data_IF_399303546900
#
_entry.id   IF_399303546900
#
_cell.length_a   1.000
_cell.length_b   1.000
_cell.length_c   1.000
_cell.angle_alpha   90.00
_cell.angle_beta   90.00
_cell.angle_gamma   90.00
#
_symmetry.space_group_name_H-M   'P 1'
#
loop_
_entity.id
_entity.type
_entity.pdbx_description
1 polymer ?
#
# COMPACT_ATOMS: atom_id res chain seq x y z
N UNK A 1 -17.82 -4.46 -6.72
CA UNK A 1 -17.14 -3.21 -6.61
C UNK A 1 -15.73 -2.96 -5.46
N UNK A 2 -14.95 -3.35 -5.59
CA UNK A 2 -13.60 -3.30 -4.23
C UNK A 2 -12.50 -2.20 -5.07
N UNK A 3 -11.63 -2.27 -4.22
CA UNK A 3 -10.17 -1.60 -4.29
C UNK A 3 -9.46 -2.19 -4.36
N UNK A 4 -7.97 -1.72 -5.11
CA UNK A 4 -6.87 -1.76 -5.26
C UNK A 4 -5.90 -1.07 -4.45
N UNK A 5 -5.19 -1.44 -3.15
CA UNK A 5 -4.96 -0.53 -1.83
C UNK A 5 -3.62 -0.01 -2.30
N UNK A 6 -2.81 -0.39 -3.45
CA UNK A 6 -1.43 -0.51 -3.30
C UNK A 6 -1.56 -0.64 -4.91
N UNK A 7 -0.39 0.81 -5.47
CA UNK A 7 -0.26 0.44 -6.89
C UNK A 7 0.71 1.39 -7.74
N UNK A 8 1.09 1.25 -8.14
CA UNK A 8 2.67 2.11 -8.92
C UNK A 8 2.01 2.78 -10.31
N UNK A 9 1.02 2.81 -10.35
CA UNK A 9 -0.36 3.38 -11.65
C UNK A 9 1.14 4.29 -12.40
N UNK A 10 1.72 5.11 -11.49
CA UNK A 10 2.29 6.27 -11.98
C UNK A 10 3.80 5.96 -12.45
N UNK A 11 4.27 4.78 -12.79
CA UNK A 11 5.39 3.75 -13.11
C UNK A 11 5.29 4.39 -14.53
N UNK A 12 6.58 3.65 -14.88
CA UNK A 12 6.97 4.48 -16.78
C UNK A 12 6.61 2.93 -17.75
N UNK A 13 6.47 2.20 -16.71
CA UNK A 13 5.92 1.38 -17.21
C UNK A 13 4.16 0.75 -18.02
N UNK A 14 3.95 2.21 -17.50
CA UNK A 14 2.54 2.42 -17.94
C UNK A 14 2.65 3.36 -18.47
N UNK A 15 3.04 4.42 -18.77
CA UNK A 15 2.98 5.69 -19.44
C UNK A 15 2.59 5.53 -20.98
N UNK A 16 2.51 4.21 -21.81
CA UNK A 16 2.08 4.17 -22.93
C UNK A 16 0.98 3.70 -23.22
N UNK A 17 0.16 3.12 -22.18
CA UNK A 17 -1.30 2.69 -22.16
C UNK A 17 -1.93 3.00 -21.02
N UNK A 18 -1.44 3.49 -20.12
CA UNK A 18 -1.86 4.03 -18.40
C UNK A 18 -3.76 4.46 -18.54
N UNK A 19 -4.02 5.00 -19.89
CA UNK A 19 -5.61 4.82 -20.20
C UNK A 19 -6.36 3.83 -19.86
N UNK A 20 -5.78 2.85 -20.71
CA UNK A 20 -6.20 1.20 -20.85
C UNK A 20 -6.06 0.58 -20.14
N UNK A 21 -5.18 0.59 -19.10
CA UNK A 21 -4.83 -0.19 -17.83
C UNK A 21 -5.80 0.54 -16.71
N UNK A 22 -6.21 1.57 -16.60
CA UNK A 22 -7.40 1.90 -16.17
C UNK A 22 -8.72 2.00 -16.48
N UNK A 23 -8.83 1.62 -17.78
CA UNK A 23 -10.44 1.51 -18.16
C UNK A 23 -10.58 -0.51 -17.75
N UNK A 24 -9.53 -1.04 -17.91
CA UNK A 24 -9.72 -2.54 -18.23
C UNK A 24 -9.57 -3.04 -16.41
N UNK A 25 -9.09 -1.97 -15.49
CA UNK A 25 -9.27 -1.96 -13.73
C UNK A 25 -10.61 -1.50 -13.78
N UNK A 26 -11.27 -0.51 -14.04
CA UNK A 26 -13.06 -0.40 -14.06
C UNK A 26 -14.13 -1.10 -14.45
N UNK A 27 -13.64 -1.99 -15.86
CA UNK A 27 -14.32 -2.90 -16.40
C UNK A 27 -14.01 -4.36 -15.09
N UNK A 28 -13.06 -4.64 -14.74
CA UNK A 28 -12.86 -5.62 -13.98
C UNK A 28 -13.63 -5.38 -12.42
N UNK A 29 -13.90 -4.16 -12.29
CA UNK A 29 -14.83 -4.01 -11.05
C UNK A 29 -14.13 -3.00 -10.24
N UNK A 30 -12.72 -2.46 -10.47
CA UNK A 30 -11.88 -1.97 -9.31
C UNK A 30 -12.14 0.04 -9.58
N UNK A 31 -13.08 -0.11 -8.08
CA UNK A 31 -13.67 1.53 -8.12
C UNK A 31 -12.63 2.71 -7.68
N UNK A 32 -11.45 2.33 -7.03
CA UNK A 32 -10.01 3.12 -6.39
C UNK A 32 -8.89 2.64 -6.76
N UNK A 33 -7.97 3.26 -6.64
CA UNK A 33 -6.87 2.56 -6.96
C UNK A 33 -5.84 3.83 -5.79
N UNK A 34 -4.85 3.17 -5.28
CA UNK A 34 -4.15 4.27 -4.19
C UNK A 34 -2.62 4.19 -4.77
N UNK A 35 -1.65 5.29 -4.71
CA UNK A 35 -0.87 5.26 -5.14
C UNK A 35 0.35 5.65 -4.20
N UNK A 36 1.33 4.22 -4.09
CA UNK A 36 2.40 4.99 -2.85
C UNK A 36 3.42 5.68 -3.33
N UNK A 37 4.18 6.61 -3.10
CA UNK A 37 5.11 7.33 -3.85
C UNK A 37 6.29 6.71 -2.84
N UNK A 38 7.12 6.37 -3.80
CA UNK A 38 8.70 5.85 -3.25
C UNK A 38 9.85 7.10 -2.88
N UNK A 39 9.33 8.15 -3.63
CA UNK A 39 10.81 9.21 -3.41
C UNK A 39 9.63 10.95 -3.75
N UNK A 40 10.89 11.86 -3.67
CA UNK A 40 10.37 13.31 -4.16
C UNK A 40 9.58 12.96 -5.88
N UNK A 41 10.39 12.21 -6.46
CA UNK A 41 10.27 12.65 -8.07
C UNK A 41 8.37 11.63 -8.43
N UNK A 42 8.41 10.60 -7.83
CA UNK A 42 7.45 10.08 -7.56
C UNK A 42 6.18 10.38 -6.88
N UNK A 43 6.15 11.17 -6.32
CA UNK A 43 5.53 11.92 -5.49
C UNK A 43 4.74 12.93 -6.08
N UNK A 44 5.44 13.50 -7.34
CA UNK A 44 5.24 14.77 -7.71
C UNK A 44 3.99 13.82 -8.56
N UNK A 45 5.05 13.21 -9.50
CA UNK A 45 4.30 12.27 -10.82
C UNK A 45 2.70 12.21 -10.45
N UNK A 46 2.91 11.20 -9.28
CA UNK A 46 1.37 10.49 -8.47
C UNK A 46 0.10 12.00 -8.42
N UNK A 47 0.66 12.90 -7.78
CA UNK A 47 -0.13 14.28 -8.18
C UNK A 47 -0.67 14.44 -9.50
N UNK A 48 0.20 13.97 -10.59
CA UNK A 48 -0.33 14.04 -11.79
C UNK A 48 -1.29 13.55 -12.23
N UNK A 49 -0.86 11.80 -11.79
CA UNK A 49 -1.80 10.83 -12.49
C UNK A 49 -3.45 11.14 -11.48
N UNK A 50 -3.17 11.63 -10.01
CA UNK A 50 -4.21 11.38 -9.94
C UNK A 50 -4.99 12.94 -10.21
N UNK A 51 -4.88 13.88 -10.86
CA UNK A 51 -5.64 15.41 -11.41
C UNK A 51 -6.09 14.32 -12.56
N UNK A 52 -5.14 13.48 -12.98
CA UNK A 52 -6.15 13.14 -14.42
C UNK A 52 -7.34 11.66 -14.29
N UNK A 53 -7.37 11.22 -12.94
CA UNK A 53 -7.83 10.17 -12.97
C UNK A 53 -8.66 10.63 -11.15
N UNK A 54 -9.36 12.11 -11.31
CA UNK A 54 -10.22 12.50 -9.94
C UNK A 54 -11.29 11.36 -9.55
N UNK A 55 -11.12 11.34 -8.30
CA UNK A 55 -11.92 10.39 -7.48
C UNK A 55 -11.83 9.15 -8.03
N UNK A 56 -10.63 8.80 -8.67
CA UNK A 56 -10.81 7.09 -8.78
C UNK A 56 -9.29 6.81 -8.51
N UNK A 57 -8.02 7.68 -8.58
CA UNK A 57 -6.73 7.25 -7.90
C UNK A 57 -6.33 8.70 -6.90
N UNK A 58 -5.81 7.97 -5.93
CA UNK A 58 -6.02 8.27 -4.62
C UNK A 58 -3.97 8.38 -3.98
N UNK A 59 -3.28 9.52 -3.97
CA UNK A 59 -2.10 10.10 -3.60
C UNK A 59 -1.76 9.18 -1.92
N UNK A 60 -0.13 8.79 -1.58
CA UNK A 60 -0.35 8.70 -0.82
C UNK A 60 1.38 9.69 -1.10
N UNK A 61 2.01 9.76 0.06
CA UNK A 61 3.48 10.26 0.08
C UNK A 61 4.51 9.90 1.12
N UNK A 62 5.71 9.78 0.72
CA UNK A 62 6.60 8.68 1.49
C UNK A 62 8.00 8.44 0.63
N UNK A 63 9.11 8.33 1.77
CA UNK A 63 10.36 7.95 1.20
C UNK A 63 10.56 6.60 1.07
N UNK A 64 10.41 5.57 0.30
CA UNK A 64 10.77 4.19 0.03
C UNK A 64 12.17 3.42 0.99
N UNK A 65 12.23 2.42 1.47
CA UNK A 65 13.44 2.21 1.86
C UNK A 65 14.61 1.64 0.98
N UNK A 66 14.44 1.19 -0.25
CA UNK A 66 15.08 1.02 -1.18
C UNK A 66 15.83 2.35 -1.82
N UNK A 67 15.19 3.26 -1.36
CA UNK A 67 15.40 4.70 -1.74
C UNK A 67 16.01 5.60 -0.78
N UNK A 68 16.03 5.11 0.33
CA UNK A 68 17.20 5.44 1.33
C UNK A 68 18.56 5.91 0.74
N UNK A 69 19.22 6.91 0.68
CA UNK A 69 20.71 7.16 0.61
C UNK A 69 21.14 8.21 1.31
N UNK A 70 22.67 8.57 1.33
CA UNK A 70 22.82 9.49 2.45
C UNK A 70 22.29 11.18 2.50
N UNK A 71 21.61 11.26 1.34
CA UNK A 71 20.71 12.29 0.84
C UNK A 71 19.69 12.51 1.63
N UNK A 72 19.11 11.20 2.46
CA UNK A 72 17.79 10.94 2.72
C UNK A 72 17.15 12.13 3.55
N UNK A 73 17.84 12.93 4.49
CA UNK A 73 17.16 14.38 5.34
C UNK A 73 16.99 15.08 4.17
N UNK A 74 17.54 15.60 3.03
CA UNK A 74 16.92 16.31 1.98
C UNK A 74 16.37 16.11 1.47
N UNK A 75 15.58 14.49 1.05
CA UNK A 75 14.23 13.96 0.45
C UNK A 75 13.29 14.09 1.31
N UNK A 76 13.73 13.42 3.13
CA UNK A 76 12.32 13.53 4.03
C UNK A 76 11.90 15.20 4.14
N UNK A 77 12.97 16.62 4.24
CA UNK A 77 12.13 17.64 4.42
C UNK A 77 11.46 18.06 3.17
N UNK A 78 12.16 17.66 2.11
CA UNK A 78 10.81 17.80 0.43
C UNK A 78 9.41 17.24 0.35
N UNK A 79 9.93 15.91 0.74
CA UNK A 79 8.29 15.36 0.88
C UNK A 79 7.69 15.56 2.28
N UNK A 80 7.92 15.88 3.55
CA UNK A 80 7.30 16.93 4.54
C UNK A 80 6.85 18.06 4.40
N UNK A 81 7.59 19.23 3.24
CA UNK A 81 7.45 20.46 2.84
C UNK A 81 5.94 19.97 1.88
N UNK A 82 5.58 18.95 0.66
CA UNK A 82 4.74 18.37 0.05
C UNK A 82 3.13 18.06 1.13
N UNK A 83 3.86 17.33 1.95
CA UNK A 83 2.56 16.62 2.80
C UNK A 83 1.75 17.97 2.98
N UNK A 84 2.25 18.94 3.48
CA UNK A 84 1.76 20.19 3.98
C UNK A 84 0.91 21.20 3.41
N UNK A 85 1.64 21.14 2.05
CA UNK A 85 0.76 21.64 1.32
C UNK A 85 -0.73 21.53 0.70
N UNK A 86 -1.53 22.11 0.88
CA UNK A 86 -2.68 21.75 -0.26
C UNK A 86 -2.77 21.37 -1.53
N UNK A 87 -3.08 20.66 -2.06
CA UNK A 87 -2.89 20.11 -3.25
C UNK A 87 -3.90 20.37 -4.33
N UNK A 88 -3.63 21.22 -5.12
CA UNK A 88 -4.46 22.17 -6.05
C UNK A 88 -5.29 21.33 -7.08
N UNK A 89 -6.57 21.74 -7.32
CA UNK A 89 -7.19 20.17 -7.82
C UNK A 89 -6.99 21.35 -9.55
N UNK A 90 -6.86 20.60 -10.57
CA UNK A 90 -6.79 21.11 -12.11
C UNK A 90 -8.10 21.64 -12.59
N UNK A 91 -9.17 22.12 -11.90
CA UNK A 91 -10.34 22.66 -12.05
C UNK A 91 -11.52 23.62 -11.87
N UNK A 92 -10.54 24.45 -10.50
CA UNK A 92 -11.39 24.82 -9.43
C UNK A 92 -12.71 24.46 -8.67
N UNK A 93 -12.53 23.17 -9.13
CA UNK A 93 -13.71 22.14 -8.00
C UNK A 93 -13.04 22.02 -6.66
N UNK A 94 -13.95 22.17 -5.84
CA UNK A 94 -14.02 22.64 -4.75
C UNK A 94 -13.18 21.42 -3.73
N UNK A 95 -12.93 20.20 -4.27
CA UNK A 95 -12.07 18.76 -3.88
C UNK A 95 -10.84 18.97 -4.05
N UNK A 96 -9.95 19.65 -2.95
CA UNK A 96 -8.78 19.57 -2.85
C UNK A 96 -8.55 17.92 -2.61
N UNK A 97 -6.93 17.62 -3.53
CA UNK A 97 -6.85 16.07 -3.34
C UNK A 97 -5.99 16.35 -1.95
N UNK A 98 -6.11 15.55 -0.54
CA UNK A 98 -5.27 15.57 0.19
C UNK A 98 -4.50 14.32 0.32
N UNK A 99 -3.36 14.39 0.33
CA UNK A 99 -2.61 12.78 0.84
C UNK A 99 -3.73 12.05 1.85
N UNK A 100 -3.37 10.52 1.49
CA UNK A 100 -4.52 9.55 2.06
C UNK A 100 -3.62 8.89 2.77
N UNK A 101 -2.35 8.75 2.84
CA UNK A 101 -1.57 7.81 4.17
C UNK A 101 -0.26 8.61 3.56
N UNK A 102 0.76 7.95 4.89
CA UNK A 102 2.07 8.19 4.29
C UNK A 102 2.60 6.54 4.12
N UNK A 103 2.99 6.30 2.85
CA UNK A 103 3.31 5.59 2.10
C UNK A 103 4.11 5.72 0.97
N UNK A 104 4.77 4.79 0.17
CA UNK A 104 5.18 3.56 0.97
C UNK A 104 6.61 3.96 1.86
N UNK A 105 6.53 3.35 3.00
CA UNK A 105 7.74 3.88 4.29
C UNK A 105 7.64 2.25 4.79
N UNK A 106 9.17 1.89 5.63
CA UNK A 106 9.18 1.02 6.51
C UNK A 106 10.61 0.64 6.18
N UNK A 107 11.43 -0.57 6.24
CA UNK A 107 12.62 -1.07 6.03
C UNK A 107 12.74 -2.32 4.79
N UNK A 108 13.89 -2.33 4.18
CA UNK A 108 13.96 -3.38 2.94
C UNK A 108 15.87 -3.60 3.80
N UNK A 109 15.71 -5.10 4.33
CA UNK A 109 16.94 -5.62 4.52
C UNK A 109 17.64 -6.64 3.36
N UNK A 110 16.87 -7.10 2.26
CA UNK A 110 16.99 -8.15 1.54
C UNK A 110 18.24 -7.84 0.16
N UNK A 111 18.12 -6.73 -0.09
CA UNK A 111 18.90 -6.21 -1.16
C UNK A 111 20.30 -5.91 -0.68
N UNK A 112 20.43 -4.72 0.40
CA UNK A 112 21.58 -4.13 0.99
C UNK A 112 21.23 -3.76 2.60
N UNK A 113 22.24 -4.08 3.28
CA UNK A 113 22.20 -3.35 4.57
C UNK A 113 22.97 -1.95 5.41
N UNK A 114 23.52 -1.08 3.81
CA UNK A 114 24.38 -0.08 3.97
C UNK A 114 24.09 0.94 4.25
N UNK A 115 22.60 1.08 4.11
CA UNK A 115 21.77 2.38 4.88
C UNK A 115 21.16 1.79 5.69
N UNK A 116 21.03 0.52 6.80
CA UNK A 116 20.26 0.75 7.67
C UNK A 116 20.06 1.19 8.86
N UNK A 117 20.59 2.28 9.32
CA UNK A 117 20.40 3.05 9.98
C UNK A 117 19.63 4.19 9.62
N UNK A 118 19.86 4.33 8.59
CA UNK A 118 19.32 5.80 7.84
C UNK A 118 18.12 4.95 7.26
N UNK A 119 17.50 4.44 6.76
CA UNK A 119 16.21 3.51 6.67
C UNK A 119 16.01 3.80 8.16
N UNK A 120 15.82 3.22 9.08
CA UNK A 120 15.57 3.20 10.41
C UNK A 120 14.66 4.56 10.98
N UNK A 121 15.96 5.75 10.99
CA UNK A 121 15.90 7.35 10.98
C UNK A 121 14.49 7.48 10.14
N UNK A 122 14.66 7.41 8.59
CA UNK A 122 13.97 7.98 7.52
C UNK A 122 12.57 7.39 8.05
N UNK A 123 12.12 5.94 8.60
CA UNK A 123 11.20 5.23 8.94
C UNK A 123 10.69 5.65 10.24
N UNK A 124 11.27 6.03 11.43
CA UNK A 124 11.19 6.72 12.27
C UNK A 124 10.40 7.92 12.13
N UNK A 125 10.61 9.16 11.40
CA UNK A 125 10.96 10.41 10.66
C UNK A 125 9.10 10.02 10.16
N UNK A 126 9.19 9.34 9.23
CA UNK A 126 7.68 9.34 8.65
C UNK A 126 6.29 8.47 9.36
N UNK A 127 6.81 7.54 10.79
CA UNK A 127 5.72 7.47 11.68
C UNK A 127 5.66 8.57 12.64
N UNK A 128 6.10 9.60 12.75
CA UNK A 128 6.25 10.91 13.47
C UNK A 128 4.96 11.58 12.82
N UNK A 129 5.31 11.60 11.20
CA UNK A 129 4.25 12.02 10.64
C UNK A 129 2.90 11.75 10.50
N UNK A 130 3.04 10.32 10.64
CA UNK A 130 1.68 9.57 10.62
C UNK A 130 1.04 10.22 11.67
N UNK A 131 1.41 10.25 13.03
CA UNK A 131 1.09 10.90 14.14
C UNK A 131 0.26 12.29 14.00
N UNK A 132 1.48 13.08 13.41
CA UNK A 132 1.07 14.38 13.66
C UNK A 132 0.12 15.02 12.71
N UNK A 133 -0.41 13.95 11.66
CA UNK A 133 -0.86 14.31 10.65
C UNK A 133 -2.32 13.43 10.74
N UNK A 134 -2.22 12.37 11.70
CA UNK A 134 -3.35 11.43 11.56
C UNK A 134 -3.85 10.81 10.40
N UNK A 135 -2.82 10.84 9.55
CA UNK A 135 -2.85 9.63 8.51
C UNK A 135 -1.92 8.35 8.64
N UNK A 136 -2.94 7.63 8.05
CA UNK A 136 -2.16 6.02 8.35
C UNK A 136 -1.35 5.54 7.48
N UNK A 137 -0.02 4.73 7.76
CA UNK A 137 1.01 4.11 7.27
C UNK A 137 1.06 3.12 6.17
N UNK A 138 1.45 3.25 4.82
CA UNK A 138 1.21 2.75 4.16
C UNK A 138 2.84 1.29 4.44
N UNK A 139 3.07 0.40 4.69
CA UNK A 139 4.33 0.15 5.44
C UNK A 139 4.84 -1.12 4.44
N UNK A 140 5.90 -0.98 3.51
CA UNK A 140 7.14 -1.75 3.38
C UNK A 140 8.22 -2.51 4.56
N UNK A 141 7.97 -4.08 4.49
CA UNK A 141 8.69 -4.51 5.06
C UNK A 141 9.15 -5.99 4.49
N UNK A 142 10.61 -5.89 4.13
CA UNK A 142 11.07 -7.30 3.67
C UNK A 142 12.24 -6.84 4.67
N UNK A 143 12.53 -8.22 5.22
CA UNK A 143 13.83 -9.44 6.32
C UNK A 143 13.95 -8.16 6.87
N UNK A 144 13.08 -7.81 7.43
CA UNK A 144 13.48 -6.59 8.56
C UNK A 144 12.11 -6.52 9.61
N UNK A 145 11.44 -7.41 9.97
CA UNK A 145 10.03 -7.16 10.83
C UNK A 145 10.47 -7.52 12.22
N UNK A 146 11.27 -7.62 12.85
CA UNK A 146 12.10 -7.35 13.97
C UNK A 146 12.31 -5.95 14.49
N UNK A 147 12.90 -5.48 13.40
CA UNK A 147 12.98 -4.08 13.69
C UNK A 147 11.98 -2.86 13.59
N UNK A 148 11.15 -3.55 12.57
CA UNK A 148 10.08 -2.57 12.13
C UNK A 148 9.08 -2.70 13.56
N UNK A 149 8.73 -4.21 13.67
CA UNK A 149 7.93 -4.14 15.27
C UNK A 149 8.20 -3.30 16.41
N UNK A 150 9.81 -3.57 16.64
CA UNK A 150 10.61 -2.98 18.02
C UNK A 150 10.44 -1.16 17.73
N UNK A 151 10.37 -0.96 16.59
CA UNK A 151 10.45 0.68 16.07
C UNK A 151 8.97 1.11 16.26
N UNK A 152 7.83 0.73 15.87
CA UNK A 152 6.14 0.85 16.05
C UNK A 152 5.59 0.61 17.23
N UNK A 153 6.15 -0.12 18.17
CA UNK A 153 6.12 -0.60 19.18
C UNK A 153 6.21 0.71 20.58
N UNK A 154 7.16 1.68 20.12
CA UNK A 154 7.58 2.70 20.36
C UNK A 154 6.76 3.83 20.52
N UNK A 155 5.71 3.41 19.76
CA UNK A 155 4.63 4.53 19.01
C UNK A 155 3.08 4.23 19.06
N UNK A 156 3.25 2.48 19.37
CA UNK A 156 1.56 2.15 19.14
C UNK A 156 0.25 2.92 19.68
N UNK A 157 0.67 3.51 20.70
CA UNK A 157 -0.43 4.04 21.42
C UNK A 157 -1.16 5.67 20.30
N UNK A 158 -0.06 5.68 19.89
CA UNK A 158 -0.22 7.14 19.03
C UNK A 158 -0.65 6.60 17.44
N UNK A 159 -0.20 5.66 17.28
CA UNK A 159 -0.50 5.58 16.01
C UNK A 159 -1.76 5.52 15.30
N UNK A 160 -2.22 6.41 14.42
CA UNK A 160 -3.68 5.79 13.80
C UNK A 160 -3.74 4.83 13.43
N UNK A 161 -2.85 4.14 12.66
CA UNK A 161 -3.05 2.64 12.28
C UNK A 161 -2.31 2.54 10.56
N UNK A 162 -2.57 1.67 9.69
CA UNK A 162 -2.60 1.32 8.50
C UNK A 162 -1.79 -0.03 8.21
N UNK A 163 -1.54 -0.48 7.10
CA UNK A 163 -1.60 -1.72 6.27
C UNK A 163 0.30 -2.02 6.34
N UNK A 164 0.26 -3.13 6.92
CA UNK A 164 1.39 -4.16 6.47
C UNK A 164 1.19 -4.48 5.09
N UNK A 165 1.74 -3.66 4.04
CA UNK A 165 1.65 -4.28 2.86
C UNK A 165 2.28 -5.51 2.32
N UNK A 166 1.56 -6.18 1.14
CA UNK A 166 2.72 -7.58 0.36
C UNK A 166 2.80 -8.47 1.52
N UNK A 167 2.09 -8.53 2.89
CA UNK A 167 2.15 -9.99 3.46
C UNK A 167 2.04 -11.20 2.88
N UNK A 168 3.63 -11.53 3.27
CA UNK A 168 3.54 -13.25 2.39
C UNK A 168 4.22 -14.16 3.86
N UNK A 169 3.95 -13.72 4.91
CA UNK A 169 4.75 -14.39 6.02
C UNK A 169 3.64 -15.75 6.74
N UNK A 170 3.66 -16.08 7.82
CA UNK A 170 3.44 -17.59 8.13
C UNK A 170 2.30 -16.61 9.39
N UNK A 171 1.91 -17.68 10.29
CA UNK A 171 0.52 -17.59 10.94
C UNK A 171 1.01 -16.92 12.11
N UNK A 172 2.89 -16.95 12.58
CA UNK A 172 2.99 -16.24 13.98
C UNK A 172 3.20 -14.34 13.25
N UNK A 173 3.88 -14.15 12.30
CA UNK A 173 4.25 -13.34 11.77
C UNK A 173 2.99 -12.61 12.03
N UNK A 174 1.61 -13.17 10.80
CA UNK A 174 0.83 -12.77 11.30
C UNK A 174 0.19 -12.09 12.78
N UNK A 175 -0.20 -13.02 13.67
CA UNK A 175 -0.22 -12.65 14.76
C UNK A 175 0.30 -11.60 15.63
N UNK A 176 2.10 -11.27 15.32
CA UNK A 176 2.69 -10.52 15.18
C UNK A 176 2.15 -8.93 15.32
N UNK A 177 2.18 -8.92 13.88
CA UNK A 177 1.90 -7.54 12.95
C UNK A 177 0.23 -7.17 13.31
N UNK A 178 -0.56 -8.35 13.77
CA UNK A 178 -1.75 -8.00 14.15
C UNK A 178 -2.21 -7.58 15.65
N UNK A 179 -1.13 -7.89 16.55
CA UNK A 179 -1.29 -6.69 17.65
C UNK A 179 -1.38 -5.50 17.65
N UNK A 180 -0.85 -5.24 16.66
CA UNK A 180 -1.22 -3.52 16.27
C UNK A 180 -2.89 -3.33 15.94
N UNK A 181 -3.18 -2.93 16.73
CA UNK A 181 -4.78 -3.24 16.48
C UNK A 181 -5.67 -2.42 15.74
N UNK A 182 -4.80 -1.18 15.09
CA UNK A 182 -5.26 -0.52 14.22
C UNK A 182 -4.92 -0.88 12.80
N UNK A 183 -3.81 -1.81 12.63
CA UNK A 183 -2.98 -2.08 11.57
C UNK A 183 -4.18 -3.58 10.96
N UNK A 184 -4.00 -3.37 9.53
CA UNK A 184 -4.32 -4.91 8.83
C UNK A 184 -3.30 -5.27 7.57
N UNK A 185 -3.61 -6.43 7.25
CA UNK A 185 -2.62 -7.01 6.31
C UNK A 185 -2.97 -6.64 5.25
N UNK A 186 -2.17 -6.45 4.07
CA UNK A 186 -2.33 -6.15 2.45
C UNK A 186 -1.96 -6.94 1.77
N UNK A 187 -2.90 -7.85 0.82
CA UNK A 187 -2.97 -8.92 0.40
C UNK A 187 -2.77 -9.09 -1.48
N UNK A 188 -1.36 -9.22 -1.82
CA UNK A 188 -2.09 -9.39 -3.17
C UNK A 188 -1.33 -10.98 -4.05
N UNK A 189 -0.55 -10.28 -5.21
CA UNK A 189 -0.99 -11.40 -6.55
C UNK A 189 -0.10 -13.02 -5.54
N UNK A 190 1.05 -13.06 -4.45
CA UNK A 190 1.68 -13.95 -4.27
C UNK A 190 0.37 -14.99 -3.28
N UNK A 191 -0.96 -14.79 -2.90
CA UNK A 191 -2.10 -15.33 -2.74
C UNK A 191 -1.84 -16.65 -3.91
N UNK A 192 -2.07 -16.16 -4.88
CA UNK A 192 -2.39 -17.28 -5.99
C UNK A 192 -1.22 -17.91 -6.56
N UNK A 193 -0.18 -17.82 -6.14
CA UNK A 193 0.94 -18.99 -6.49
C UNK A 193 0.69 -20.21 -6.05
N UNK A 194 1.18 -21.07 -7.00
CA UNK A 194 1.38 -22.46 -6.95
C UNK A 194 1.85 -23.13 -5.21
N UNK A 195 2.89 -22.16 -4.99
CA UNK A 195 3.86 -22.59 -3.74
C UNK A 195 3.45 -21.90 -2.72
N UNK A 196 2.35 -20.94 -2.59
CA UNK A 196 2.36 -20.08 -1.76
C UNK A 196 1.18 -20.79 -0.61
N UNK A 197 1.37 -20.75 0.61
CA UNK A 197 0.82 -21.11 1.85
C UNK A 197 0.03 -20.06 2.70
N UNK A 198 0.00 -19.06 1.88
CA UNK A 198 -0.74 -17.51 1.93
C UNK A 198 -3.03 -18.57 2.11
N UNK A 199 -3.05 -19.13 1.68
CA UNK A 199 -4.34 -19.82 1.11
C UNK A 199 -5.11 -20.66 2.54
N UNK A 200 -3.60 -21.36 3.21
CA UNK A 200 -3.96 -22.14 4.88
C UNK A 200 -3.66 -20.62 5.87
N UNK A 201 -3.07 -20.02 5.18
CA UNK A 201 -2.38 -19.41 6.71
C UNK A 201 -3.27 -17.96 7.11
N UNK A 202 -3.98 -17.67 5.64
CA UNK A 202 -4.71 -15.98 6.16
C UNK A 202 -6.27 -16.99 6.73
N UNK A 203 -6.89 -17.31 6.31
CA UNK A 203 -8.25 -17.80 7.21
C UNK A 203 -7.90 -18.69 8.33
N UNK A 204 -6.54 -19.18 8.96
CA UNK A 204 -5.97 -19.19 10.37
C UNK A 204 -5.84 -18.58 11.52
N UNK A 205 -5.05 -17.71 10.45
CA UNK A 205 -4.83 -16.26 11.67
C UNK A 205 -4.98 -14.98 11.34
N UNK A 206 -6.11 -14.85 10.48
CA UNK A 206 -6.30 -13.59 10.11
C UNK A 206 -7.81 -13.19 9.89
N UNK A 207 -8.44 -12.60 10.58
CA UNK A 207 -9.76 -12.08 10.77
C UNK A 207 -10.29 -11.25 9.40
N UNK A 208 -11.15 -11.87 8.97
CA UNK A 208 -12.11 -11.03 7.46
C UNK A 208 -11.85 -9.54 7.42
N UNK A 209 -11.93 -8.31 8.79
CA UNK A 209 -12.12 -7.38 8.64
C UNK A 209 -10.60 -6.61 9.43
N UNK A 210 -9.55 -7.68 9.06
CA UNK A 210 -7.95 -7.23 9.28
C UNK A 210 -7.39 -7.38 7.99
N UNK A 211 -8.18 -7.30 6.64
CA UNK A 211 -7.59 -8.15 5.92
C UNK A 211 -7.78 -6.63 4.88
N UNK A 212 -6.99 -6.50 3.84
CA UNK A 212 -6.96 -5.35 2.14
C UNK A 212 -6.40 -5.89 1.09
N UNK A 213 -6.93 -6.10 -0.33
CA UNK A 213 -6.60 -6.40 -1.24
C UNK A 213 -5.59 -5.49 -2.13
N UNK A 214 -4.64 -5.69 -2.93
CA UNK A 214 -3.50 -4.82 -3.79
C UNK A 214 -3.04 -6.12 -4.56
N UNK A 215 -2.39 -4.95 -5.91
CA UNK A 215 -1.82 -5.65 -6.82
C UNK A 215 -0.53 -5.68 -6.68
N UNK A 216 0.10 -4.66 -6.10
CA UNK A 216 1.89 -3.80 -6.10
C UNK A 216 2.10 -3.78 -7.49
N UNK A 217 1.34 -3.69 -8.59
CA UNK A 217 1.68 -3.36 -9.69
C UNK A 217 2.61 -2.47 -10.31
N UNK A 218 3.50 -2.80 -10.94
CA UNK A 218 3.88 -3.56 -12.36
C UNK A 218 4.20 -4.68 -11.76
N UNK A 219 4.51 -4.98 -10.58
CA UNK A 219 5.69 -5.98 -9.54
C UNK A 219 4.25 -7.65 -9.41
N UNK A 220 5.02 -8.31 -9.51
CA UNK A 220 4.04 -9.65 -8.55
C UNK A 220 2.60 -10.39 -9.27
N UNK A 221 2.48 -10.15 -10.62
CA UNK A 221 1.35 -10.35 -10.92
C UNK A 221 0.66 -11.78 -10.64
N UNK A 222 -0.31 -11.99 -10.43
CA UNK A 222 -0.85 -13.61 -9.88
C UNK A 222 -1.20 -14.20 -10.94
N UNK A 223 -1.29 -15.68 -10.61
CA UNK A 223 -1.48 -16.72 -11.42
C UNK A 223 -3.39 -16.39 -12.48
N UNK A 224 -3.33 -16.30 -13.69
CA UNK A 224 -2.34 -16.81 -14.56
C UNK A 224 -1.24 -15.84 -15.04
N UNK A 225 -1.43 -14.92 -15.17
CA UNK A 225 -0.20 -14.03 -15.65
C UNK A 225 1.12 -13.59 -14.80
N UNK A 226 1.65 -14.54 -14.34
CA UNK A 226 3.03 -15.06 -13.83
C UNK A 226 3.82 -14.52 -14.75
N UNK A 227 4.96 -13.61 -14.69
CA UNK A 227 5.82 -13.30 -15.38
C UNK A 227 5.63 -12.19 -16.51
N UNK A 228 4.42 -11.57 -16.44
CA UNK A 228 3.50 -10.49 -17.07
C UNK A 228 3.88 -9.20 -16.79
N UNK A 229 3.71 -7.98 -16.93
CA UNK A 229 3.39 -6.69 -16.48
C UNK A 229 2.47 -7.15 -15.59
N UNK A 230 2.06 -6.95 -13.86
CA UNK A 230 0.91 -6.81 -13.29
C UNK A 230 0.22 -5.21 -13.74
N UNK A 231 -1.29 -5.82 -13.22
CA UNK A 231 -1.77 -4.14 -13.44
C UNK A 231 -3.20 -4.55 -12.42
N UNK A 232 -3.87 -2.91 -11.96
CA UNK A 232 -4.89 -3.59 -10.96
C UNK A 232 -5.92 -3.85 -11.42
N UNK A 233 -6.40 -4.21 -12.68
CA UNK A 233 -7.53 -5.30 -13.35
C UNK A 233 -7.34 -6.66 -13.04
N UNK A 234 -5.79 -7.09 -12.21
CA UNK A 234 -5.71 -8.47 -11.82
C UNK A 234 -5.80 -8.44 -10.61
N UNK A 235 -6.26 -7.47 -9.41
CA UNK A 235 -6.53 -7.93 -8.34
C UNK A 235 -8.03 -8.15 -8.00
N UNK A 236 -8.53 -8.38 -8.89
CA UNK A 236 -9.86 -9.47 -8.73
C UNK A 236 -9.90 -10.73 -8.78
N UNK A 237 -8.70 -11.23 -9.22
CA UNK A 237 -8.19 -12.92 -9.10
C UNK A 237 -7.78 -12.86 -7.97
N UNK A 238 -6.89 -11.48 -7.10
CA UNK A 238 -6.42 -12.23 -5.52
C UNK A 238 -8.27 -11.96 -4.50
N UNK A 239 -8.68 -11.00 -5.53
CA UNK A 239 -9.95 -11.49 -4.53
C UNK A 239 -10.75 -12.63 -4.65
N UNK A 240 -10.82 -13.01 -5.94
CA UNK A 240 -11.68 -14.60 -5.85
C UNK A 240 -11.22 -15.61 -5.06
N UNK A 241 -9.58 -15.91 -5.20
CA UNK A 241 -8.93 -16.59 -4.44
C UNK A 241 -9.00 -16.19 -2.90
N UNK A 242 -9.00 -15.00 -2.56
CA UNK A 242 -9.31 -14.69 -1.01
C UNK A 242 -10.98 -15.31 -0.41
N UNK A 243 -11.62 -14.65 -1.22
CA UNK A 243 -12.48 -15.73 -1.28
C UNK A 243 -13.20 -16.77 -0.76
N UNK A 244 -12.49 -17.70 -1.99
CA UNK A 244 -12.20 -19.08 -2.19
C UNK A 244 -11.74 -19.89 -0.99
N UNK A 245 -10.46 -19.35 -0.33
CA UNK A 245 -10.08 -19.35 1.05
C UNK A 245 -10.24 -19.19 2.07
N UNK A 246 -10.99 -18.30 2.43
CA UNK A 246 -12.10 -18.37 3.77
C UNK A 246 -13.81 -18.62 3.38
N UNK A 247 -13.86 -19.60 2.30
CA UNK A 247 -15.07 -20.09 1.87
C UNK A 247 -16.32 -19.23 2.22
N UNK A 248 -15.67 -17.85 1.65
CA UNK A 248 -17.41 -16.94 1.34
C UNK A 248 -17.45 -16.22 0.46
N UNK A 249 -18.48 -15.65 -0.13
CA UNK A 249 -18.33 -14.94 -1.18
C UNK A 249 -17.83 -13.78 -1.67
N UNK A 250 -17.37 -13.70 -3.26
CA UNK A 250 -16.77 -12.93 -3.85
C UNK A 250 -17.05 -11.64 -3.38
N UNK A 251 -18.94 -11.21 -3.52
CA UNK A 251 -19.20 -10.04 -2.81
C UNK A 251 -19.15 -9.84 -1.49
N UNK A 252 -19.43 -11.32 -0.66
CA UNK A 252 -18.56 -10.80 0.85
C UNK A 252 -17.35 -10.24 1.00
N UNK A 253 -16.31 -11.15 0.96
CA UNK A 253 -15.27 -10.45 0.67
C UNK A 253 -14.87 -9.00 0.35
N UNK A 254 -15.49 -8.60 -1.04
CA UNK A 254 -15.29 -7.43 -1.56
C UNK A 254 -16.06 -6.31 -0.30
N UNK A 255 -16.91 -6.68 -0.05
CA UNK A 255 -17.89 -5.90 1.16
C UNK A 255 -16.42 -5.70 2.68
N UNK A 256 -16.31 -6.91 2.92
CA UNK A 256 -15.36 -6.95 4.23
C UNK A 256 -14.19 -6.26 4.08
N UNK A 257 -13.27 -6.28 2.38
CA UNK A 257 -11.94 -5.22 2.22
C UNK A 257 -12.60 -3.48 1.87
N UNK A 258 -13.59 -3.44 1.30
CA UNK A 258 -14.32 -2.36 0.97
C UNK A 258 -14.70 -1.61 2.38
N UNK A 259 -15.22 -2.19 3.47
CA UNK A 259 -15.62 -1.79 4.78
C UNK A 259 -13.95 -1.63 5.32
N UNK A 260 -12.81 -2.37 5.75
CA UNK A 260 -11.62 -1.97 6.09
C UNK A 260 -11.40 -0.88 5.20
N UNK A 261 -10.97 -0.57 4.39
CA UNK A 261 -10.32 0.44 3.66
C UNK A 261 -11.24 1.52 4.02
N UNK A 262 -11.82 1.43 3.94
CA UNK A 262 -12.89 2.68 4.44
C UNK A 262 -12.37 3.12 5.80
N UNK A 263 -12.60 2.31 6.94
CA UNK A 263 -11.94 2.27 8.54
C UNK A 263 -10.78 3.11 8.38
N UNK A 264 -9.64 2.28 7.24
CA UNK A 264 -8.07 2.44 7.39
C UNK A 264 -7.98 4.21 7.29
N UNK A 265 -8.46 4.35 5.61
CA UNK A 265 -8.22 5.76 4.83
C UNK A 265 -9.04 6.74 4.91
N UNK A 266 -10.67 6.27 5.28
CA UNK A 266 -11.64 6.91 5.08
C UNK A 266 -11.99 7.75 3.79
N UNK A 267 -12.19 6.63 2.85
CA UNK A 267 -12.37 6.79 1.51
C UNK A 267 -13.23 5.58 1.03
#
# INVERSE_FOLDING_TARGET
>A
MFIDTHTHLDGTEFDADRDAVVQRAKDAGVKAVFLPAIDVASSRKILSVCRQYPGYAYPMVGLHPEEVRADYEQQLAELYAMLKEDIPTAQGVADSYHWIAIGEVGLDYYWSREFEKEQLAAFERQVEWSIETRLPLMIHCRKAQNEMVHLLRRYEKELPGGVFHCFTGNEKEAAELLQFERFVLGVGGVLTFKKSHLPEVLPSAVPLDRIVIETDSPYMAPTPHRGERNESAYVSLVLDKMAESYGVSKDEMARHTNETVKRIFGV
#
